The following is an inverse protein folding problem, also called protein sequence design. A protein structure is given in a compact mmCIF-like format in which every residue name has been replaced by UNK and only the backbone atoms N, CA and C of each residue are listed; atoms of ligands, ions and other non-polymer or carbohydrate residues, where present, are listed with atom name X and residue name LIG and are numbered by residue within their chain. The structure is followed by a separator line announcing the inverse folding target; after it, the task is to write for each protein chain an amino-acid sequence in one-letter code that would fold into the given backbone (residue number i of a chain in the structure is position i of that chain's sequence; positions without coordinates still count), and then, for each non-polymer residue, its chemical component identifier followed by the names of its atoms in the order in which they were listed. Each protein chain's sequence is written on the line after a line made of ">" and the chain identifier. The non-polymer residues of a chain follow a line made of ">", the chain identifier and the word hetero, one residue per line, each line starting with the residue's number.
data_IF_530393627391
#
_entry.id   IF_530393627391
#
_cell.length_a   1.000
_cell.length_b   1.000
_cell.length_c   1.000
_cell.angle_alpha   90.00
_cell.angle_beta   90.00
_cell.angle_gamma   90.00
#
_symmetry.space_group_name_H-M   'P 1'
#
loop_
_entity.id
_entity.type
_entity.pdbx_description
1 polymer ?
#
# COMPACT_ATOMS: atom_id res chain seq x y z
N UNK A 1 5.88 16.38 8.03
CA UNK A 1 4.48 15.53 7.76
C UNK A 1 4.99 13.63 7.38
N UNK A 2 4.45 12.92 7.84
CA UNK A 2 4.95 11.87 7.49
C UNK A 2 4.66 11.50 6.32
N UNK A 3 4.81 12.21 5.25
CA UNK A 3 4.52 11.65 3.81
C UNK A 3 6.04 10.85 3.28
N UNK A 4 6.00 9.75 2.85
CA UNK A 4 6.48 9.47 1.84
C UNK A 4 6.79 9.22 0.75
N UNK A 5 8.09 9.08 -0.13
CA UNK A 5 7.71 9.20 -1.81
C UNK A 5 7.85 7.81 -2.31
N UNK A 6 6.62 8.09 -3.03
CA UNK A 6 6.60 7.01 -3.60
C UNK A 6 5.76 7.44 -5.29
N UNK A 7 6.19 6.55 -6.36
CA UNK A 7 6.01 6.80 -7.34
C UNK A 7 6.70 7.08 -8.64
N UNK A 8 7.08 6.72 -9.99
CA UNK A 8 7.47 6.87 -11.23
C UNK A 8 8.07 8.18 -11.32
N UNK A 9 7.64 9.49 -10.50
CA UNK A 9 8.23 10.57 -10.70
C UNK A 9 8.52 11.19 -9.51
N UNK A 10 9.62 11.52 -9.10
CA UNK A 10 10.08 12.03 -8.11
C UNK A 10 10.60 13.34 -8.36
N UNK A 11 10.98 14.10 -7.85
CA UNK A 11 11.92 15.59 -7.83
C UNK A 11 12.53 15.58 -6.76
N UNK A 12 13.73 16.00 -7.08
CA UNK A 12 14.72 16.60 -5.12
C UNK A 12 15.85 17.91 -6.13
N UNK A 13 15.37 18.78 -4.64
CA UNK A 13 16.59 19.81 -5.30
C UNK A 13 17.88 19.22 -5.31
N UNK A 14 18.88 19.74 -6.38
CA UNK A 14 19.58 18.85 -6.00
C UNK A 14 21.01 19.38 -5.22
N UNK A 15 21.03 20.61 -4.75
CA UNK A 15 21.84 20.89 -3.31
C UNK A 15 21.65 19.45 -2.35
N UNK A 16 20.54 19.09 -2.32
CA UNK A 16 19.81 18.34 -1.09
C UNK A 16 20.34 16.86 -1.51
N UNK A 17 20.29 16.35 -2.25
CA UNK A 17 20.75 15.05 -2.85
C UNK A 17 22.00 15.02 -2.79
N UNK A 18 22.89 16.19 -2.99
CA UNK A 18 24.26 15.97 -3.46
C UNK A 18 24.71 15.75 -1.96
N UNK A 19 24.49 16.26 -0.85
CA UNK A 19 24.51 16.36 0.38
C UNK A 19 24.91 14.95 0.70
N UNK A 20 23.37 14.01 0.21
CA UNK A 20 23.80 13.00 0.55
C UNK A 20 24.54 11.93 0.23
N UNK A 21 25.30 12.65 -0.51
CA UNK A 21 26.46 11.44 -1.58
C UNK A 21 26.12 11.54 -3.19
N UNK A 22 24.91 11.96 -3.62
CA UNK A 22 24.20 12.52 -5.28
C UNK A 22 23.42 11.11 -5.27
N UNK A 23 23.17 10.85 -6.63
CA UNK A 23 22.39 10.04 -7.42
C UNK A 23 22.48 7.95 -6.25
N UNK A 24 24.04 8.46 -6.53
CA UNK A 24 24.05 6.85 -5.62
C UNK A 24 23.92 6.59 -4.57
N UNK A 25 23.28 7.55 -3.77
CA UNK A 25 22.80 7.28 -2.38
C UNK A 25 21.16 6.68 -2.64
N UNK A 26 21.06 7.25 -3.66
CA UNK A 26 19.43 5.95 -3.69
C UNK A 26 19.42 4.89 -4.54
N UNK A 27 20.78 4.40 -4.22
CA UNK A 27 21.15 2.86 -4.51
C UNK A 27 21.56 1.82 -3.17
N UNK A 28 20.96 2.54 -2.11
CA UNK A 28 21.47 2.43 -0.65
C UNK A 28 19.71 1.10 -0.44
N UNK A 29 18.72 1.53 -1.05
CA UNK A 29 17.60 0.68 -1.21
C UNK A 29 17.32 -0.10 -2.54
N UNK A 30 16.49 -1.39 -2.60
CA UNK A 30 16.52 -1.64 -3.73
C UNK A 30 15.01 -1.05 -4.47
N UNK A 31 14.18 -0.25 -4.09
CA UNK A 31 13.59 0.96 -4.30
C UNK A 31 14.19 2.73 -4.28
N UNK A 32 14.19 3.10 -5.10
CA UNK A 32 14.40 4.14 -5.07
C UNK A 32 13.63 5.32 -4.39
N UNK A 33 12.11 4.96 -4.36
CA UNK A 33 11.60 5.56 -3.60
C UNK A 33 11.30 5.72 -1.95
N UNK A 34 11.81 4.09 -1.42
CA UNK A 34 12.38 4.44 -0.06
C UNK A 34 13.67 4.41 0.16
N UNK A 35 14.66 4.82 -0.41
CA UNK A 35 15.99 5.63 -0.32
C UNK A 35 15.91 6.55 -0.01
N UNK A 36 15.13 7.36 -1.66
CA UNK A 36 14.89 8.86 -1.72
C UNK A 36 13.86 9.41 0.06
N UNK A 37 13.19 8.71 0.72
CA UNK A 37 12.28 8.76 1.93
C UNK A 37 13.18 8.81 3.13
N UNK A 38 14.06 8.07 3.19
CA UNK A 38 15.62 7.65 4.30
C UNK A 38 16.23 9.14 4.11
N UNK A 39 16.81 9.08 2.85
CA UNK A 39 17.90 10.21 2.89
C UNK A 39 17.64 11.53 3.11
N UNK A 40 15.95 12.28 2.81
CA UNK A 40 15.39 12.98 2.79
C UNK A 40 15.18 13.54 4.42
N UNK A 41 14.59 12.51 5.04
CA UNK A 41 14.21 12.42 6.57
C UNK A 41 15.64 12.66 7.33
N UNK A 42 16.44 12.07 6.93
CA UNK A 42 17.52 12.15 7.53
C UNK A 42 18.89 13.19 7.54
N UNK A 43 18.34 14.00 6.73
CA UNK A 43 18.63 15.67 6.79
C UNK A 43 17.96 16.55 7.64
N UNK A 44 16.39 16.07 8.24
CA UNK A 44 15.56 16.57 9.12
C UNK A 44 14.69 17.11 8.16
N UNK A 45 14.51 17.14 6.54
CA UNK A 45 13.72 17.65 5.75
C UNK A 45 12.23 16.81 5.57
N UNK A 46 10.91 17.49 5.38
CA UNK A 46 10.14 16.89 4.98
C UNK A 46 10.04 16.07 3.26
N UNK A 47 9.37 15.34 2.89
CA UNK A 47 8.76 14.80 1.96
C UNK A 47 7.12 15.79 1.58
N UNK A 48 7.03 16.11 0.11
CA UNK A 48 5.86 16.46 0.00
C UNK A 48 5.17 16.04 -1.29
N UNK A 49 4.02 15.07 -0.73
CA UNK A 49 3.48 14.78 -1.81
C UNK A 49 2.30 15.64 -2.56
N UNK A 50 2.42 15.24 -3.90
CA UNK A 50 1.07 16.22 -5.26
C UNK A 50 -0.33 15.95 -4.33
N UNK A 51 -0.97 17.31 -4.44
CA UNK A 51 -2.40 17.13 -4.23
C UNK A 51 -3.39 16.02 -4.42
N UNK A 52 -2.99 15.40 -6.05
CA UNK A 52 -3.96 14.67 -6.63
C UNK A 52 -2.70 13.55 -7.18
N UNK A 53 -3.01 12.52 -7.68
CA UNK A 53 -2.56 11.36 -8.11
C UNK A 53 -2.88 11.72 -9.69
N UNK A 54 -1.33 11.22 -10.75
CA UNK A 54 -0.87 11.34 -11.65
C UNK A 54 -1.52 10.05 -12.44
N UNK A 55 -2.32 10.02 -13.38
CA UNK A 55 -2.95 8.99 -14.55
C UNK A 55 -1.28 7.77 -15.15
N UNK A 56 -0.91 6.71 -14.67
CA UNK A 56 -0.53 5.91 -14.92
C UNK A 56 -0.76 4.68 -16.01
N UNK A 57 -0.22 5.10 -17.22
CA UNK A 57 -0.88 4.20 -18.47
C UNK A 57 -0.25 2.43 -18.14
N UNK A 58 -1.40 1.64 -17.70
CA UNK A 58 -0.97 -0.15 -17.54
C UNK A 58 -0.98 -0.49 -18.48
N UNK A 59 -1.73 -0.18 -19.45
CA UNK A 59 -2.29 -1.24 -20.22
C UNK A 59 -3.23 -2.31 -20.03
N UNK A 60 -3.55 -3.26 -20.59
CA UNK A 60 -4.40 -4.30 -20.45
C UNK A 60 -3.40 -5.20 -19.43
N UNK A 61 -4.00 -5.82 -18.64
CA UNK A 61 -3.75 -6.96 -17.31
C UNK A 61 -4.57 -7.93 -16.91
N UNK A 62 -3.89 -9.19 -16.66
CA UNK A 62 -4.52 -10.09 -16.07
C UNK A 62 -4.54 -10.42 -14.64
N UNK A 63 -5.28 -10.57 -14.37
CA UNK A 63 -5.80 -10.97 -12.74
C UNK A 63 -4.27 -11.30 -11.88
N UNK A 64 -3.11 -12.12 -12.42
CA UNK A 64 -2.24 -12.62 -11.90
C UNK A 64 -1.13 -11.46 -11.53
N UNK A 65 -1.16 -11.09 -13.10
CA UNK A 65 -0.18 -9.79 -13.18
C UNK A 65 -0.42 -8.48 -11.93
N UNK A 66 -1.81 -8.02 -11.64
CA UNK A 66 -2.23 -7.29 -10.64
C UNK A 66 -1.94 -7.70 -9.49
N UNK A 67 -2.24 -9.46 -9.26
CA UNK A 67 -1.84 -9.90 -7.58
C UNK A 67 -0.25 -10.19 -7.77
N UNK A 68 0.66 -10.11 -8.68
CA UNK A 68 1.90 -10.34 -8.34
C UNK A 68 2.26 -9.02 -8.17
N UNK A 69 1.98 -8.11 -8.90
CA UNK A 69 2.60 -6.84 -8.52
C UNK A 69 2.48 -5.80 -6.79
N UNK A 70 1.01 -6.64 -6.82
CA UNK A 70 0.29 -6.13 -5.35
C UNK A 70 1.67 -6.87 -4.20
N UNK A 71 1.74 -7.71 -4.19
CA UNK A 71 2.13 -8.71 -3.41
C UNK A 71 3.88 -8.12 -3.18
N UNK A 72 4.29 -7.98 -4.81
CA UNK A 72 5.50 -7.05 -5.14
C UNK A 72 6.08 -6.25 -4.45
N UNK A 73 4.80 -5.08 -4.17
CA UNK A 73 4.87 -3.82 -3.19
C UNK A 73 4.29 -3.91 -2.08
N UNK A 74 4.02 -5.24 -1.56
CA UNK A 74 3.54 -5.30 -0.10
C UNK A 74 5.22 -5.84 0.28
N UNK A 75 6.09 -6.56 0.24
CA UNK A 75 7.33 -7.04 0.17
C UNK A 75 8.02 -6.21 0.32
N UNK A 76 8.32 -5.03 -0.95
CA UNK A 76 9.35 -4.15 -0.71
C UNK A 76 8.41 -3.58 0.78
N UNK A 77 7.55 -2.85 1.03
CA UNK A 77 7.14 -2.05 2.21
C UNK A 77 7.56 -2.99 3.34
N UNK A 78 6.94 -4.39 3.27
CA UNK A 78 7.75 -5.19 5.35
C UNK A 78 9.40 -4.62 5.31
N UNK A 79 9.74 -4.49 3.82
CA UNK A 79 11.31 -4.41 4.46
C UNK A 79 12.33 -3.22 4.72
N UNK A 80 11.49 -2.10 4.16
CA UNK A 80 11.78 -1.06 3.90
C UNK A 80 11.34 -0.48 5.14
N UNK A 81 9.79 -0.65 5.38
CA UNK A 81 9.27 0.03 6.51
C UNK A 81 8.52 -0.79 7.35
N UNK A 82 8.98 -1.64 8.10
CA UNK A 82 7.97 -3.02 8.67
C UNK A 82 7.31 -2.62 10.26
N UNK A 83 7.77 -0.92 10.63
CA UNK A 83 6.80 -0.47 11.29
C UNK A 83 5.56 -0.10 11.03
N UNK A 84 5.75 0.25 9.54
CA UNK A 84 4.46 0.85 9.10
C UNK A 84 3.79 0.00 7.92
N UNK A 85 4.40 -1.40 7.93
CA UNK A 85 3.98 -2.15 7.55
C UNK A 85 2.77 -3.44 8.16
N UNK A 86 3.35 -3.56 9.69
CA UNK A 86 2.52 -4.23 10.63
C UNK A 86 0.89 -3.71 10.89
N UNK A 87 0.68 -2.10 10.91
CA UNK A 87 -0.85 -2.06 10.70
C UNK A 87 -0.96 -2.15 9.24
N UNK A 88 -0.93 -2.95 7.94
CA UNK A 88 -1.42 -2.92 7.00
C UNK A 88 -2.65 -3.93 6.94
N UNK A 89 -2.82 -5.15 7.88
CA UNK A 89 -3.70 -6.15 7.94
C UNK A 89 -4.92 -5.17 7.98
N UNK A 90 -5.13 -3.71 8.49
CA UNK A 90 -6.38 -3.27 8.81
C UNK A 90 -6.47 -2.27 7.75
N UNK A 91 -6.52 -2.21 6.48
CA UNK A 91 -6.15 -1.62 5.55
C UNK A 91 -7.14 -1.83 4.55
N UNK A 92 -7.84 -3.20 4.87
CA UNK A 92 -9.53 -3.17 4.14
C UNK A 92 -10.32 -3.59 5.36
N UNK A 93 -11.60 -3.66 4.83
CA UNK A 93 -12.96 -3.53 5.70
C UNK A 93 -12.80 -4.90 6.37
N UNK A 94 -12.11 -5.38 6.02
CA UNK A 94 -12.13 -6.61 6.40
C UNK A 94 -11.79 -6.65 8.46
N UNK A 95 -10.88 -6.40 8.80
CA UNK A 95 -10.66 -5.81 10.48
C UNK A 95 -11.45 -5.53 10.59
N UNK A 96 -12.42 -4.43 10.35
CA UNK A 96 -13.30 -3.49 10.52
C UNK A 96 -14.67 -4.23 10.80
N UNK A 97 -14.74 -5.25 9.97
CA UNK A 97 -15.76 -6.09 10.48
C UNK A 97 -16.41 -6.94 10.92
N UNK A 98 -15.24 -7.85 11.43
CA UNK A 98 -14.73 -9.03 12.09
C UNK A 98 -14.62 -8.50 13.48
N UNK A 99 -14.28 -7.14 13.65
CA UNK A 99 -13.99 -6.54 15.13
C UNK A 99 -15.67 -5.99 15.67
N UNK A 100 -16.29 -5.34 14.66
CA UNK A 100 -17.35 -4.69 14.34
C UNK A 100 -18.54 -6.01 14.97
N UNK A 101 -18.69 -7.13 14.31
CA UNK A 101 -19.41 -8.49 14.52
C UNK A 101 -18.80 -8.92 15.72
N UNK A 102 -17.59 -8.95 15.92
CA UNK A 102 -17.15 -9.73 17.61
C UNK A 102 -18.26 -8.57 18.85
N UNK A 103 -17.84 -7.16 18.34
CA UNK A 103 -18.67 -6.90 19.50
C UNK A 103 -20.03 -6.36 19.61
N UNK A 104 -20.78 -6.87 18.32
CA UNK A 104 -21.84 -6.58 18.50
C UNK A 104 -22.56 -8.45 19.14
N UNK A 105 -21.53 -9.16 18.92
CA UNK A 105 -22.11 -10.28 19.93
C UNK A 105 -21.44 -10.83 21.25
N UNK A 106 -20.80 -9.55 21.93
CA UNK A 106 -19.84 -9.47 23.13
C UNK A 106 -21.06 -8.42 24.23
N UNK A 107 -21.71 -8.29 23.10
CA UNK A 107 -23.06 -6.69 23.75
C UNK A 107 -24.90 -7.44 23.80
N UNK A 108 -24.73 -8.80 23.20
CA UNK A 108 -25.66 -9.59 23.32
C UNK A 108 -26.64 -9.14 22.25
N UNK A 109 -25.92 -8.75 20.94
CA UNK A 109 -26.53 -8.77 19.83
C UNK A 109 -27.20 -9.51 18.96
N UNK A 110 -28.07 -9.39 18.73
CA UNK A 110 -28.97 -10.61 18.26
C UNK A 110 -28.06 -11.11 16.75
N UNK A 111 -28.55 -11.69 15.47
CA UNK A 111 -28.15 -11.76 14.13
C UNK A 111 -28.19 -10.39 13.36
N UNK A 112 -29.30 -9.60 13.66
CA UNK A 112 -29.75 -8.44 12.58
C UNK A 112 -29.06 -7.11 13.37
N UNK A 113 -28.38 -7.38 14.72
CA UNK A 113 -27.43 -6.38 14.86
C UNK A 113 -25.98 -6.55 14.37
N UNK A 114 -26.15 -7.92 14.13
CA UNK A 114 -24.78 -8.03 13.43
C UNK A 114 -24.60 -7.92 12.21
N UNK A 115 -25.97 -8.50 11.13
CA UNK A 115 -25.72 -7.73 10.19
C UNK A 115 -26.34 -6.71 10.14
N UNK A 116 -26.61 -5.75 11.01
CA UNK A 116 -26.61 -3.88 10.60
C UNK A 116 -25.18 -3.07 10.61
N UNK A 117 -24.79 -3.40 11.79
CA UNK A 117 -23.23 -3.26 12.17
C UNK A 117 -22.24 -3.35 10.54
N UNK A 118 -22.44 -4.62 10.55
CA UNK A 118 -21.08 -5.03 9.35
C UNK A 118 -21.73 -4.56 7.98
N UNK A 119 -23.03 -4.11 7.64
CA UNK A 119 -23.59 -3.39 6.38
C UNK A 119 -23.23 -1.59 6.46
N UNK A 120 -23.19 -1.36 7.94
CA UNK A 120 -23.10 0.16 8.27
C UNK A 120 -21.27 0.50 7.45
N UNK A 121 -20.20 -0.69 8.61
CA UNK A 121 -19.33 -0.36 8.07
C UNK A 121 -18.80 -0.41 6.90
N UNK A 122 -19.58 -1.63 6.13
CA UNK A 122 -19.23 -2.06 4.18
C UNK A 122 -19.54 -0.44 3.66
N UNK A 123 -20.64 -0.38 4.17
CA UNK A 123 -21.33 1.06 3.01
C UNK A 123 -20.24 2.10 3.67
N UNK A 124 -20.19 2.67 5.08
CA UNK A 124 -19.44 3.81 5.63
C UNK A 124 -17.67 3.91 4.33
N UNK A 125 -16.92 2.30 4.75
CA UNK A 125 -16.01 2.38 4.26
C UNK A 125 -15.81 2.28 2.79
N UNK A 126 -16.48 1.63 1.85
CA UNK A 126 -16.88 1.37 0.31
C UNK A 126 -17.58 2.94 -0.04
N UNK A 127 -18.38 3.70 0.64
CA UNK A 127 -18.56 4.72 0.06
C UNK A 127 -17.71 5.70 0.25
N UNK A 128 -17.02 6.09 1.58
CA UNK A 128 -15.68 6.75 1.55
C UNK A 128 -14.84 6.55 0.42
N UNK A 129 -14.60 5.24 0.04
CA UNK A 129 -13.61 5.05 -1.10
C UNK A 129 -14.23 5.58 -2.30
N UNK A 130 -15.27 5.33 -2.79
CA UNK A 130 -16.00 5.75 -4.04
C UNK A 130 -15.88 7.07 -4.34
N UNK A 131 -16.67 7.85 -3.25
CA UNK A 131 -16.66 9.21 -2.74
C UNK A 131 -14.98 9.55 -3.26
N UNK A 132 -14.05 9.27 -2.44
CA UNK A 132 -12.32 9.39 -3.01
C UNK A 132 -12.27 9.30 -4.31
N UNK A 133 -12.57 8.26 -5.21
CA UNK A 133 -12.22 8.03 -6.52
C UNK A 133 -13.09 8.94 -7.58
N UNK A 134 -14.24 9.69 -6.93
CA UNK A 134 -14.90 10.56 -7.63
C UNK A 134 -14.00 12.26 -7.73
N UNK A 135 -13.23 12.26 -6.29
CA UNK A 135 -12.61 13.33 -5.99
C UNK A 135 -11.63 13.28 -6.86
N UNK A 136 -10.83 12.28 -7.29
CA UNK A 136 -9.38 12.08 -7.91
C UNK A 136 -10.03 11.78 -9.55
N UNK A 137 -10.71 11.79 -9.81
CA UNK A 137 -11.23 11.69 -11.44
C UNK A 137 -11.08 10.27 -11.87
N UNK A 138 -11.07 9.13 -10.73
CA UNK A 138 -11.01 7.31 -11.40
C UNK A 138 -12.09 6.92 -11.56
N UNK A 139 -12.27 6.20 -12.82
CA UNK A 139 -13.29 5.67 -13.27
C UNK A 139 -14.09 4.45 -12.47
N UNK A 140 -15.17 4.72 -12.58
CA UNK A 140 -16.49 4.60 -11.63
C UNK A 140 -17.40 3.94 -12.83
N UNK A 141 -17.81 2.59 -12.40
CA UNK A 141 -18.61 1.58 -13.27
C UNK A 141 -19.52 0.83 -12.56
N UNK A 142 -20.35 0.22 -12.93
CA UNK A 142 -20.82 -0.90 -11.79
C UNK A 142 -19.91 -2.21 -11.54
N UNK A 143 -19.25 -2.45 -11.85
CA UNK A 143 -17.95 -3.35 -11.32
C UNK A 143 -17.22 -2.33 -10.22
N UNK A 144 -17.19 -1.49 -10.26
CA UNK A 144 -16.80 -0.83 -8.69
C UNK A 144 -16.83 -1.77 -7.89
N UNK A 145 -18.42 -1.35 -7.05
CA UNK A 145 -18.62 -2.45 -6.04
C UNK A 145 -18.31 -3.84 -5.56
N UNK A 146 -18.02 -4.52 -6.45
CA UNK A 146 -17.47 -6.01 -6.69
C UNK A 146 -16.29 -5.59 -6.57
N UNK A 147 -15.39 -4.94 -6.79
CA UNK A 147 -13.64 -4.61 -7.31
C UNK A 147 -13.72 -4.47 -5.98
N UNK A 148 -13.68 -3.77 -5.42
CA UNK A 148 -14.13 -2.81 -4.12
C UNK A 148 -14.41 -4.58 -2.62
N UNK A 149 -14.88 -5.33 -2.92
CA UNK A 149 -15.22 -6.46 -2.33
C UNK A 149 -13.56 -7.69 -2.66
N UNK A 150 -14.03 -7.65 -3.79
CA UNK A 150 -12.86 -8.42 -4.12
C UNK A 150 -11.32 -8.03 -3.72
N UNK A 151 -11.03 -6.90 -3.74
CA UNK A 151 -9.86 -6.26 -3.18
C UNK A 151 -10.01 -6.29 -1.73
N UNK A 152 -10.90 -6.13 -1.02
CA UNK A 152 -11.01 -6.55 0.50
C UNK A 152 -11.10 -7.49 1.13
N UNK A 153 -11.07 -8.81 0.24
CA UNK A 153 -10.90 -10.07 0.65
C UNK A 153 -9.32 -10.33 0.52
N UNK A 154 -8.71 -10.09 -0.76
CA UNK A 154 -7.73 -10.17 -1.42
C UNK A 154 -6.21 -9.42 -0.31
N UNK A 155 -6.76 -8.22 0.13
CA UNK A 155 -5.65 -7.54 1.10
C UNK A 155 -5.43 -8.42 2.32
N UNK A 156 -6.02 -9.08 3.29
CA UNK A 156 -5.47 -10.35 4.10
C UNK A 156 -4.12 -10.92 3.51
N UNK A 157 -5.09 -11.50 2.15
CA UNK A 157 -4.25 -12.57 1.95
C UNK A 157 -2.94 -12.31 1.30
N UNK A 158 -2.72 -10.95 0.49
CA UNK A 158 -1.70 -10.65 -0.29
C UNK A 158 -0.92 -10.02 1.32
N UNK A 159 -1.07 -9.62 2.70
CA UNK A 159 -0.87 -9.24 3.78
C UNK A 159 0.14 -10.68 4.03
N UNK A 160 -0.58 -11.83 4.39
CA UNK A 160 0.06 -12.79 4.68
C UNK A 160 0.80 -13.47 3.49
N UNK A 161 1.06 -13.23 2.58
CA UNK A 161 1.91 -14.08 1.68
C UNK A 161 2.90 -13.08 1.76
N UNK A 162 2.87 -11.48 1.75
CA UNK A 162 4.07 -11.10 1.76
C UNK A 162 4.83 -11.17 3.39
N UNK A 163 4.31 -11.88 4.39
CA UNK A 163 4.92 -12.03 5.55
C UNK A 163 5.65 -13.41 5.57
N UNK A 164 5.37 -14.51 4.47
CA UNK A 164 5.62 -15.46 4.37
C UNK A 164 6.99 -15.94 3.50
N UNK A 165 6.59 -14.88 2.14
CA UNK A 165 7.82 -14.84 1.09
C UNK A 165 8.59 -13.65 0.88
N UNK A 166 9.83 -13.47 0.28
CA UNK A 166 10.84 -12.53 0.26
C UNK A 166 11.06 -12.74 -1.38
N UNK A 167 10.95 -13.36 -2.22
CA UNK A 167 11.50 -13.78 -3.59
C UNK A 167 10.09 -13.28 -4.79
N UNK A 168 10.72 -12.25 -5.61
CA UNK A 168 9.25 -11.94 -6.68
C UNK A 168 10.33 -11.91 -7.84
N UNK A 169 9.29 -11.36 -9.11
CA UNK A 169 9.86 -11.62 -10.48
C UNK A 169 10.03 -9.87 -10.61
N UNK A 170 11.23 -9.21 -11.40
CA UNK A 170 10.63 -7.88 -11.66
C UNK A 170 11.39 -7.94 -13.19
N UNK A 171 10.16 -7.47 -14.80
CA UNK A 171 10.97 -7.35 -15.89
C UNK A 171 11.53 -8.83 -16.07
N UNK A 172 11.14 -9.80 -15.98
CA UNK A 172 12.05 -11.61 -16.16
C UNK A 172 12.81 -11.58 -15.33
N UNK A 173 13.86 -11.06 -14.44
CA UNK A 173 14.30 -11.19 -13.38
C UNK A 173 14.17 -11.29 -12.13
N UNK A 174 14.45 -12.47 -11.45
CA UNK A 174 14.22 -13.46 -10.33
C UNK A 174 15.00 -12.26 -8.86
N UNK A 175 14.36 -11.47 -8.37
CA UNK A 175 14.84 -10.71 -6.99
C UNK A 175 14.02 -11.54 -5.93
N UNK A 176 15.20 -10.96 -4.90
CA UNK A 176 14.72 -11.52 -3.47
C UNK A 176 14.95 -10.21 -2.46
N UNK A 177 14.13 -9.91 -1.66
CA UNK A 177 14.16 -9.01 -0.23
C UNK A 177 15.34 -9.17 0.92
N UNK A 178 15.49 -10.39 0.78
CA UNK A 178 17.19 -10.28 1.71
C UNK A 178 17.98 -9.76 1.26
N UNK A 179 18.18 -9.65 0.08
CA UNK A 179 19.94 -9.87 -0.66
C UNK A 179 19.99 -8.41 -0.50
N UNK A 180 19.12 -7.43 -0.22
CA UNK A 180 19.11 -5.94 -0.24
C UNK A 180 19.72 -5.58 1.42
N UNK A 181 18.92 -6.33 2.40
CA UNK A 181 19.56 -5.95 3.56
C UNK A 181 21.03 -6.82 3.75
N UNK A 182 21.57 -7.67 3.28
CA UNK A 182 23.44 -7.75 3.05
C UNK A 182 23.85 -6.76 2.73
N UNK A 183 23.35 -5.92 2.17
CA UNK A 183 24.37 -4.72 1.51
C UNK A 183 24.30 -3.24 2.14
N UNK A 184 22.90 -3.05 3.11
CA UNK A 184 22.90 -1.97 4.29
C UNK A 184 22.97 -2.32 5.65
N UNK A 185 24.15 -3.36 5.74
CA UNK A 185 24.53 -4.14 6.93
C UNK A 185 25.67 -3.38 7.35
#
# INVERSE_FOLDING_TARGET
>A
GAAFAQGKNMMWRRDVLDRAGGIRALASEIAEDAASTKVIRAQGMDVRLVDMPFEQPLGKRTAREEYSRHVRWARLRRATFPAHYVPEFMNGSFAAIVLGAYAAVQLDGSISTVALVTTLIVFSLHGGEIWLARVCGFPLDWRTPFALMVRDLMLPVMFIDALIYDDFVWHGAEMTVREAEETTG
#
